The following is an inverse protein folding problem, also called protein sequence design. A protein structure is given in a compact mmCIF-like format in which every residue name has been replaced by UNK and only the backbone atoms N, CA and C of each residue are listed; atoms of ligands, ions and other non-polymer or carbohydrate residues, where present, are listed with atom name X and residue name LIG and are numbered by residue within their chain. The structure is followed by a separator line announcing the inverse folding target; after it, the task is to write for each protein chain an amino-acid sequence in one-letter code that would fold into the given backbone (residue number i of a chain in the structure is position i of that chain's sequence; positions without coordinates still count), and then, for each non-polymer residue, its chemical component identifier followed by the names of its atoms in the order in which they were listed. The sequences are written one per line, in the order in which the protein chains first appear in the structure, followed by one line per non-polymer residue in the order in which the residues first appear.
data_IF_313019247300
#
_entry.id   IF_313019247300
#
_cell.length_a   1.000
_cell.length_b   1.000
_cell.length_c   1.000
_cell.angle_alpha   90.00
_cell.angle_beta   90.00
_cell.angle_gamma   90.00
#
_symmetry.space_group_name_H-M   'P 1'
#
loop_
_entity.id
_entity.type
_entity.pdbx_description
1 polymer ?
#
# COMPACT_ATOMS: atom_id res chain seq x y z
N UNK A 1 -9.02 1.52 -0.08
CA UNK A 1 -8.61 0.07 -0.96
C UNK A 1 -7.63 -0.05 -1.19
N UNK A 2 -7.40 -1.28 -2.17
CA UNK A 2 -6.34 -2.03 -2.65
C UNK A 2 -6.62 -2.93 -3.53
N UNK A 3 -6.91 -3.14 -5.07
CA UNK A 3 -6.60 -3.57 -6.00
C UNK A 3 -5.26 -4.79 -6.32
N UNK A 4 -5.47 -6.16 -6.04
CA UNK A 4 -3.94 -6.79 -6.60
C UNK A 4 -4.45 -7.31 -8.25
N UNK A 5 -3.58 -7.51 -9.24
CA UNK A 5 -3.84 -7.92 -10.25
C UNK A 5 -3.18 -8.62 -10.52
N UNK A 6 -2.64 -9.91 -10.90
CA UNK A 6 -1.87 -11.03 -11.56
C UNK A 6 -2.41 -11.68 -12.77
N UNK A 7 -2.30 -11.11 -14.17
CA UNK A 7 -2.38 -11.90 -15.74
C UNK A 7 -3.86 -11.55 -15.51
N UNK A 8 -4.44 -12.03 -15.73
CA UNK A 8 -6.62 -11.88 -16.02
C UNK A 8 -7.56 -11.88 -15.12
N UNK A 9 -6.77 -11.61 -13.61
CA UNK A 9 -7.34 -12.52 -12.21
C UNK A 9 -7.00 -10.98 -11.34
N UNK A 10 -8.21 -10.66 -10.45
CA UNK A 10 -7.66 -9.27 -9.27
C UNK A 10 -8.74 -10.07 -8.24
N UNK A 11 -8.20 -9.02 -7.05
CA UNK A 11 -8.24 -9.46 -5.91
C UNK A 11 -8.08 -8.26 -4.91
N UNK A 12 -9.25 -8.11 -4.84
CA UNK A 12 -9.58 -6.24 -3.71
C UNK A 12 -9.11 -6.49 -2.03
N UNK A 13 -8.28 -5.89 -1.60
CA UNK A 13 -8.86 -5.84 -0.42
C UNK A 13 -9.18 -4.68 0.18
N UNK A 14 -10.09 -4.31 1.17
CA UNK A 14 -10.47 -3.00 1.73
C UNK A 14 -9.59 -2.89 2.87
N UNK A 15 -9.25 -2.31 3.33
CA UNK A 15 -8.48 -1.59 4.90
C UNK A 15 -9.22 -0.47 5.81
N UNK A 16 -9.90 0.13 4.70
CA UNK A 16 -10.66 1.47 5.38
C UNK A 16 -11.73 0.83 6.17
N UNK A 17 -11.80 0.55 7.62
CA UNK A 17 -13.48 0.66 8.18
C UNK A 17 -14.34 0.26 7.97
N UNK A 18 -14.86 -0.57 8.50
CA UNK A 18 -16.60 -1.53 8.65
C UNK A 18 -17.40 -0.92 7.57
N UNK A 19 -17.99 -1.74 6.79
CA UNK A 19 -19.05 -1.39 6.09
C UNK A 19 -20.19 -0.97 5.56
N UNK A 20 -19.20 0.45 5.55
CA UNK A 20 -19.90 1.29 4.25
C UNK A 20 -19.19 0.72 2.85
N UNK A 21 -20.13 0.44 1.86
CA UNK A 21 -20.08 -0.37 0.75
C UNK A 21 -19.89 1.25 0.22
N UNK A 22 -18.40 1.37 0.19
CA UNK A 22 -18.11 2.26 -0.91
C UNK A 22 -18.01 0.98 -2.13
N UNK A 23 -19.19 1.02 -3.22
CA UNK A 23 -19.07 -0.10 -4.50
C UNK A 23 -17.88 0.10 -5.05
N UNK A 24 -16.67 -0.84 -4.57
CA UNK A 24 -15.69 -1.46 -4.77
C UNK A 24 -15.54 -1.96 -6.50
N UNK A 25 -16.98 -2.11 -6.94
CA UNK A 25 -16.99 -2.12 -8.49
C UNK A 25 -17.07 -0.66 -9.19
N UNK A 26 -17.72 0.28 -8.30
CA UNK A 26 -17.53 1.48 -9.38
C UNK A 26 -15.78 1.72 -9.46
N UNK A 27 -15.12 1.85 -8.34
CA UNK A 27 -13.84 2.50 -8.40
C UNK A 27 -12.77 1.32 -8.84
N UNK A 28 -13.16 -0.04 -9.02
CA UNK A 28 -12.32 -1.10 -9.55
C UNK A 28 -12.61 -1.26 -11.34
N UNK A 29 -13.78 -1.23 -11.44
CA UNK A 29 -14.24 -1.88 -12.56
C UNK A 29 -13.13 -0.94 -13.63
N UNK A 30 -13.24 0.18 -14.08
CA UNK A 30 -12.45 1.25 -14.80
C UNK A 30 -11.01 0.05 -15.30
N UNK A 31 -10.32 0.36 -13.67
CA UNK A 31 -9.16 -0.60 -14.28
C UNK A 31 -9.06 -1.96 -14.53
N UNK A 32 -10.24 -2.73 -14.13
CA UNK A 32 -10.71 -4.19 -14.27
C UNK A 32 -10.62 -4.12 -15.82
N UNK A 33 -11.37 -3.38 -16.60
CA UNK A 33 -11.52 -3.58 -17.78
C UNK A 33 -10.65 -2.99 -18.64
N UNK A 34 -9.85 -2.27 -18.37
CA UNK A 34 -8.45 -1.73 -19.16
C UNK A 34 -7.43 -2.89 -18.84
N UNK A 35 -7.40 -3.59 -17.77
CA UNK A 35 -6.81 -5.15 -17.66
C UNK A 35 -7.30 -5.91 -17.99
N UNK A 36 -8.14 -6.27 -18.55
CA UNK A 36 -9.43 -7.65 -18.74
C UNK A 36 -9.26 -9.09 -17.93
N UNK A 37 -9.46 -8.06 -16.78
CA UNK A 37 -9.21 -8.86 -15.35
C UNK A 37 -10.93 -9.13 -15.46
N UNK A 38 -10.93 -10.45 -14.77
CA UNK A 38 -11.70 -11.48 -14.10
C UNK A 38 -11.68 -11.46 -12.77
N UNK A 39 -12.81 -11.33 -11.73
CA UNK A 39 -12.93 -11.46 -10.91
C UNK A 39 -12.70 -12.85 -10.04
N UNK A 40 -11.43 -13.30 -10.23
CA UNK A 40 -11.31 -14.39 -9.60
C UNK A 40 -9.72 -14.76 -8.49
N UNK A 41 -10.65 -14.59 -7.14
CA UNK A 41 -9.85 -14.54 -5.52
C UNK A 41 -8.56 -15.51 -5.48
N UNK A 42 -9.15 -17.09 -5.70
CA UNK A 42 -8.68 -17.96 -5.36
C UNK A 42 -7.35 -18.53 -6.20
N UNK A 43 -6.72 -17.59 -7.20
CA UNK A 43 -5.59 -18.33 -7.48
C UNK A 43 -4.36 -17.18 -7.31
N UNK A 44 -4.86 -16.36 -6.58
CA UNK A 44 -4.21 -15.50 -6.48
C UNK A 44 -3.20 -15.60 -4.79
N UNK A 45 -3.83 -16.44 -4.05
CA UNK A 45 -2.72 -17.17 -2.76
C UNK A 45 -1.40 -17.27 -3.16
N UNK A 46 -0.72 -17.87 -4.35
CA UNK A 46 0.51 -17.96 -4.41
C UNK A 46 1.32 -16.77 -4.33
N UNK A 47 0.83 -15.46 -4.96
CA UNK A 47 1.54 -14.69 -5.08
C UNK A 47 1.24 -13.39 -3.91
N UNK A 48 0.12 -13.53 -3.19
CA UNK A 48 -0.68 -12.56 -2.40
C UNK A 48 -0.44 -13.11 -1.14
N UNK A 49 0.27 -12.81 0.16
CA UNK A 49 0.35 -13.04 1.43
C UNK A 49 -0.34 -12.34 2.37
N UNK A 50 -1.16 -12.50 3.43
CA UNK A 50 -1.63 -11.35 4.17
C UNK A 50 -0.93 -11.92 5.73
N UNK A 51 -0.49 -10.18 6.55
CA UNK A 51 -0.15 -10.65 8.04
C UNK A 51 -1.07 -9.61 8.42
N UNK A 52 -0.63 -9.62 9.56
CA UNK A 52 -1.72 -8.58 10.51
C UNK A 52 -1.90 -6.90 10.57
N UNK A 53 -0.72 -6.90 10.00
CA UNK A 53 -0.61 -5.14 9.74
C UNK A 53 -0.07 -5.04 8.14
N UNK A 54 0.28 -5.67 7.44
CA UNK A 54 0.14 -5.98 6.09
C UNK A 54 -0.08 -7.23 5.08
N UNK A 55 0.49 -6.92 3.64
CA UNK A 55 0.25 -8.03 2.92
C UNK A 55 1.84 -7.88 2.12
N UNK A 56 2.12 -8.88 1.65
CA UNK A 56 2.99 -9.27 0.51
C UNK A 56 2.87 -9.73 -0.88
N UNK A 57 2.70 -8.84 -1.84
CA UNK A 57 2.07 -9.50 -3.46
C UNK A 57 3.63 -9.18 -4.15
N UNK A 58 3.74 -10.66 -4.96
CA UNK A 58 4.83 -11.28 -5.72
C UNK A 58 6.49 -10.44 -5.20
N UNK A 59 6.53 -10.46 -3.59
CA UNK A 59 7.44 -10.52 -3.20
C UNK A 59 7.36 -8.64 -2.31
N UNK A 60 6.75 -7.77 -3.15
CA UNK A 60 6.64 -6.75 -2.44
C UNK A 60 6.04 -6.26 -1.58
N UNK A 61 6.29 -6.08 0.11
CA UNK A 61 5.99 -6.09 0.76
C UNK A 61 5.08 -4.55 1.75
N UNK A 62 4.11 -4.47 1.39
CA UNK A 62 3.06 -3.46 1.69
C UNK A 62 2.63 -3.24 3.89
N UNK A 63 3.06 -2.27 4.08
CA UNK A 63 2.65 -2.31 5.41
C UNK A 63 1.40 -1.39 5.73
N UNK A 64 0.72 -1.46 6.36
CA UNK A 64 -0.76 -0.82 5.94
C UNK A 64 -0.84 -0.62 7.46
N UNK A 65 -0.96 0.93 8.23
CA UNK A 65 -1.10 1.39 9.27
C UNK A 65 -2.77 2.11 9.08
N UNK A 66 -3.37 1.70 9.83
CA UNK A 66 -4.75 2.38 10.38
C UNK A 66 -5.11 3.03 11.79
N UNK A 67 -4.23 2.30 12.35
CA UNK A 67 -4.07 2.71 13.77
C UNK A 67 -2.45 2.57 14.54
N UNK A 68 -2.32 3.23 15.00
CA UNK A 68 -1.03 3.10 16.27
C UNK A 68 -0.72 1.68 16.47
N UNK A 69 0.68 1.54 16.24
CA UNK A 69 1.00 -0.05 15.96
C UNK A 69 2.14 0.71 17.25
N UNK A 70 1.75 -0.07 18.44
CA UNK A 70 2.94 -0.34 19.35
C UNK A 70 3.99 -0.92 19.15
N UNK A 71 5.24 -0.42 18.11
CA UNK A 71 6.17 -1.10 18.01
C UNK A 71 7.16 -1.10 19.29
N UNK A 72 6.65 -2.23 20.09
CA UNK A 72 7.35 -2.88 21.34
C UNK A 72 8.79 -2.95 20.85
N UNK A 73 9.61 -2.30 20.59
CA UNK A 73 11.31 -2.55 21.32
C UNK A 73 11.96 -3.68 20.43
N UNK A 74 11.74 -4.19 19.28
CA UNK A 74 12.75 -5.24 18.77
C UNK A 74 14.03 -4.90 18.28
N UNK A 75 14.63 -3.55 18.56
CA UNK A 75 15.42 -3.44 18.00
C UNK A 75 15.67 -3.15 16.31
N UNK A 76 15.16 -4.18 15.52
CA UNK A 76 15.23 -4.45 14.53
C UNK A 76 14.27 -3.62 13.25
N UNK A 77 14.58 -3.02 12.60
CA UNK A 77 13.81 -2.18 11.38
C UNK A 77 13.48 -3.01 10.70
N UNK A 78 11.86 -3.19 10.28
CA UNK A 78 11.31 -2.93 9.28
C UNK A 78 11.63 -2.84 7.95
N UNK A 79 11.72 -3.49 6.93
CA UNK A 79 12.12 -3.06 5.36
C UNK A 79 10.31 -3.29 4.39
N UNK A 80 10.19 -1.94 4.26
CA UNK A 80 9.07 -2.19 3.53
C UNK A 80 8.84 -1.44 2.13
N UNK A 81 8.55 -1.82 0.89
CA UNK A 81 8.44 -1.48 -0.41
C UNK A 81 7.46 -0.54 0.11
N UNK A 82 6.28 -0.51 0.57
CA UNK A 82 5.58 0.76 0.65
C UNK A 82 4.64 0.81 1.45
N UNK A 83 4.79 1.86 2.53
CA UNK A 83 3.61 2.40 3.61
C UNK A 83 2.59 2.76 3.48
N UNK A 84 1.30 2.83 3.21
CA UNK A 84 0.29 3.16 3.17
C UNK A 84 -0.64 3.00 5.17
N UNK A 85 -0.59 4.78 4.54
CA UNK A 85 -1.59 5.54 5.55
C UNK A 85 -2.88 5.37 5.59
N UNK A 86 -3.94 4.94 6.71
CA UNK A 86 -4.83 5.47 6.16
C UNK A 86 -5.90 5.55 7.22
N UNK A 87 -7.42 5.50 7.44
CA UNK A 87 -7.79 5.71 8.00
C UNK A 87 -7.98 7.37 9.39
N UNK A 88 -7.57 7.85 9.12
CA UNK A 88 -6.91 9.24 9.58
C UNK A 88 -6.25 9.14 10.72
N UNK A 89 -5.50 8.36 11.16
CA UNK A 89 -4.72 7.55 12.19
C UNK A 89 -3.73 8.96 13.18
N UNK A 90 -3.89 8.98 14.26
CA UNK A 90 -3.08 9.72 14.75
C UNK A 90 -1.84 9.81 15.28
N UNK A 91 -0.92 9.24 14.19
CA UNK A 91 0.36 8.53 14.35
C UNK A 91 1.25 10.14 14.56
N UNK A 92 2.32 9.87 14.51
CA UNK A 92 3.90 10.65 14.05
C UNK A 92 4.11 9.59 13.11
N UNK A 93 4.35 10.12 11.66
CA UNK A 93 5.46 9.46 10.60
C UNK A 93 6.83 9.59 11.09
N UNK A 94 7.35 10.36 11.76
CA UNK A 94 8.71 9.94 12.19
C UNK A 94 8.82 8.80 13.17
N UNK A 95 7.93 8.68 13.94
CA UNK A 95 8.03 7.69 15.02
C UNK A 95 7.69 6.32 14.51
N UNK A 96 6.78 5.84 13.34
CA UNK A 96 6.60 4.89 12.59
C UNK A 96 8.05 4.63 11.85
N UNK A 97 9.03 6.09 11.24
CA UNK A 97 10.11 5.82 10.61
C UNK A 97 11.49 5.43 10.99
N UNK A 98 11.46 5.75 12.35
CA UNK A 98 12.29 4.85 13.34
C UNK A 98 12.08 3.37 13.02
N UNK A 99 10.98 2.71 12.73
CA UNK A 99 11.15 1.22 12.95
C UNK A 99 11.20 0.61 11.54
N UNK A 100 10.16 1.41 10.50
CA UNK A 100 10.12 1.12 9.07
C UNK A 100 11.04 2.09 7.95
N UNK A 101 11.46 1.01 6.96
CA UNK A 101 11.85 2.04 6.16
C UNK A 101 11.49 1.40 4.77
N UNK A 102 10.30 2.37 4.73
CA UNK A 102 9.66 2.59 3.80
C UNK A 102 10.12 3.16 2.08
N UNK A 103 10.25 2.47 0.93
CA UNK A 103 10.46 2.97 -0.04
C UNK A 103 10.20 3.73 -0.59
N UNK A 104 8.39 3.78 -0.59
CA UNK A 104 7.65 5.01 -1.12
C UNK A 104 5.97 5.23 0.43
N UNK A 105 5.68 6.16 0.59
CA UNK A 105 4.95 6.46 1.40
C UNK A 105 3.29 7.01 0.69
N UNK A 106 2.37 6.14 1.13
CA UNK A 106 1.06 6.29 0.76
C UNK A 106 0.22 6.56 1.83
N UNK A 107 -0.35 8.06 1.37
CA UNK A 107 -1.62 8.76 2.10
C UNK A 107 -2.96 8.52 1.13
N UNK A 108 -3.54 7.35 1.77
CA UNK A 108 -4.87 7.28 1.14
C UNK A 108 -6.11 8.58 2.00
N UNK A 109 -6.77 8.65 1.04
CA UNK A 109 -7.81 9.87 0.46
C UNK A 109 -8.64 9.69 2.15
N UNK A 110 -8.64 9.08 2.73
CA UNK A 110 -9.33 9.26 4.34
C UNK A 110 -8.70 9.40 5.14
N UNK A 111 -7.74 10.19 4.72
CA UNK A 111 -6.60 10.98 5.95
C UNK A 111 -6.92 12.77 5.55
N UNK A 112 -6.90 13.49 6.48
CA UNK A 112 -7.21 14.84 6.55
C UNK A 112 -6.09 15.82 5.76
N UNK A 113 -6.41 16.97 5.09
CA UNK A 113 -5.95 17.17 4.10
C UNK A 113 -4.30 17.94 4.62
N UNK A 114 -4.90 18.34 5.93
CA UNK A 114 -3.90 19.15 7.16
C UNK A 114 -2.61 18.19 7.53
N UNK A 115 -3.44 16.46 7.96
CA UNK A 115 -2.46 15.54 8.03
C UNK A 115 -1.50 15.46 7.13
N UNK A 116 -2.35 15.25 5.69
CA UNK A 116 -1.33 15.06 4.55
C UNK A 116 -0.36 15.93 4.14
N UNK A 117 -0.56 17.50 4.44
CA UNK A 117 0.25 18.31 4.23
C UNK A 117 1.47 18.62 5.21
N UNK A 118 1.16 18.15 6.31
CA UNK A 118 2.40 17.75 7.39
C UNK A 118 3.26 16.51 7.04
N UNK A 119 2.45 15.47 6.97
CA UNK A 119 3.49 14.26 6.58
C UNK A 119 4.18 14.73 4.77
N UNK A 120 3.65 14.80 3.93
CA UNK A 120 4.26 15.62 2.84
C UNK A 120 5.32 16.17 3.16
N UNK A 121 5.14 17.58 3.80
CA UNK A 121 6.71 17.94 4.38
C UNK A 121 7.53 17.07 5.23
N UNK A 122 7.22 16.10 6.27
CA UNK A 122 7.80 15.03 7.02
C UNK A 122 9.17 14.38 5.79
N UNK A 123 8.27 13.94 4.94
CA UNK A 123 8.70 13.15 4.06
C UNK A 123 9.89 14.01 3.04
N UNK A 124 9.66 15.28 2.77
CA UNK A 124 10.43 16.27 1.76
C UNK A 124 11.88 16.49 2.35
N UNK A 125 11.35 16.44 3.86
CA UNK A 125 12.88 16.91 4.94
C UNK A 125 13.20 15.74 4.79
N UNK A 126 13.24 14.08 5.08
CA UNK A 126 13.69 12.87 5.31
C UNK A 126 14.14 12.41 3.48
N UNK A 127 14.11 13.16 2.65
CA UNK A 127 14.35 12.87 1.19
C UNK A 127 13.54 11.29 0.91
N UNK A 128 11.91 11.25 1.53
CA UNK A 128 11.38 10.01 1.17
C UNK A 128 10.21 10.16 0.12
N UNK A 129 10.21 9.59 -0.52
CA UNK A 129 9.00 9.47 -1.18
C UNK A 129 7.72 9.05 -0.91
N UNK A 130 6.90 10.16 -1.35
CA UNK A 130 5.60 9.86 -1.17
C UNK A 130 4.39 9.93 -1.91
N UNK A 131 2.74 9.91 -1.93
CA UNK A 131 1.76 9.95 -3.14
C UNK A 131 0.96 10.20 -2.19
N UNK A 132 -0.10 11.10 -2.57
CA UNK A 132 -1.48 11.13 -2.50
C UNK A 132 -2.67 10.66 -2.72
N UNK A 133 -3.39 10.26 -2.29
CA UNK A 133 -4.52 9.23 -2.80
C UNK A 133 -5.96 10.15 -3.56
N UNK A 134 -5.69 11.75 -2.15
CA UNK A 134 -6.71 12.47 -2.48
C UNK A 134 -5.80 13.44 -3.22
N UNK A 135 -4.78 13.97 -3.45
CA UNK A 135 -4.32 14.98 -4.42
C UNK A 135 -4.53 14.45 -5.73
N UNK A 136 -4.32 13.07 -6.17
CA UNK A 136 -3.66 12.83 -7.33
C UNK A 136 -4.52 11.28 -8.03
N UNK A 137 -5.52 11.13 -7.21
CA UNK A 137 -6.13 10.33 -7.68
C UNK A 137 -5.48 8.84 -7.18
N UNK A 138 -6.10 7.46 -7.87
CA UNK A 138 -5.29 6.24 -8.02
C UNK A 138 -3.69 5.94 -8.33
N UNK A 139 -3.02 5.24 -7.45
CA UNK A 139 -1.92 4.93 -8.17
C UNK A 139 -2.25 3.60 -8.35
N UNK A 140 -1.13 3.39 -9.94
CA UNK A 140 -0.96 2.48 -10.47
C UNK A 140 0.50 2.19 -10.10
N UNK A 141 1.09 0.61 -9.83
CA UNK A 141 1.86 0.25 -9.74
C UNK A 141 2.39 -1.01 -10.37
N UNK A 142 3.08 -1.04 -11.61
CA UNK A 142 3.76 -2.17 -12.23
C UNK A 142 4.86 -2.83 -11.77
N UNK A 143 4.67 -4.00 -10.64
CA UNK A 143 5.57 -5.09 -9.86
C UNK A 143 6.36 -6.23 -10.98
N UNK A 144 7.47 -6.70 -10.98
CA UNK A 144 8.03 -7.02 -11.73
C UNK A 144 8.55 -8.04 -9.94
N UNK A 145 8.42 -9.27 -10.75
CA UNK A 145 8.86 -10.47 -9.38
C UNK A 145 10.97 -10.12 -9.33
N UNK A 146 10.80 -9.85 -7.99
CA UNK A 146 12.45 -10.07 -8.20
C UNK A 146 14.04 -10.82 -8.96
N UNK A 147 13.56 -12.31 -9.25
CA UNK A 147 13.87 -13.22 -9.79
C UNK A 147 14.25 -12.94 -11.13
N UNK A 148 13.53 -11.95 -11.90
CA UNK A 148 13.39 -11.26 -13.62
C UNK A 148 14.72 -10.57 -13.55
N UNK A 149 15.20 -9.78 -12.59
CA UNK A 149 15.99 -8.76 -12.82
C UNK A 149 17.70 -9.40 -12.80
N UNK A 150 17.77 -10.73 -12.33
CA UNK A 150 18.83 -11.39 -12.24
C UNK A 150 19.90 -11.82 -13.42
N UNK A 151 19.04 -11.56 -14.55
CA UNK A 151 19.90 -11.86 -15.71
C UNK A 151 20.45 -11.00 -16.47
N UNK A 152 20.17 -9.49 -16.66
CA UNK A 152 19.86 -8.69 -17.38
C UNK A 152 22.13 -8.21 -17.09
N UNK A 153 22.75 -9.25 -16.99
CA UNK A 153 23.99 -9.05 -16.81
C UNK A 153 25.07 -9.40 -17.51
N UNK A 154 25.04 -9.82 -18.74
CA UNK A 154 26.33 -10.17 -19.71
C UNK A 154 26.41 -9.23 -20.78
#
# INVERSE_FOLDING_TARGET
MIDFIYGRKAHNINYTISDSELDVATYTKPARTLFRVEADSNFLFSALKKYPFGVSFLGKKILILSKLIETSGSGKSFQADYLLITGNSSLKLTDVLQNVKPSLVLFDATNSAGKIARWKRECELLHLRCFSIRDSGALVLSLHPDSLIAHRGK
#
